data_IF_146520597259
#
_entry.id   IF_146520597259
#
_cell.length_a   1.000
_cell.length_b   1.000
_cell.length_c   1.000
_cell.angle_alpha   90.00
_cell.angle_beta   90.00
_cell.angle_gamma   90.00
#
_symmetry.space_group_name_H-M   'P 1'
#
loop_
_entity.id
_entity.type
_entity.pdbx_description
1 polymer ?
#
# COMPACT_ATOMS: atom_id res chain seq x y z
N UNK A 1 0.16 -20.14 12.37
CA UNK A 1 -0.77 -20.62 11.63
C UNK A 1 -0.11 -20.34 10.13
N UNK A 2 0.84 -20.54 8.99
CA UNK A 2 0.93 -19.55 8.21
C UNK A 2 -0.34 -19.62 6.91
N UNK A 3 -0.77 -18.64 6.42
CA UNK A 3 -1.90 -18.59 5.41
C UNK A 3 -0.88 -18.98 4.22
N UNK A 4 -1.69 -19.77 3.78
CA UNK A 4 -1.09 -20.20 2.35
C UNK A 4 -1.74 -19.12 1.49
N UNK A 5 -1.41 -18.31 0.34
CA UNK A 5 -1.66 -17.57 -0.30
C UNK A 5 -2.53 -18.02 -1.20
N UNK A 6 -3.67 -17.85 -1.15
CA UNK A 6 -4.69 -18.13 -2.27
C UNK A 6 -3.64 -17.31 -3.63
N UNK A 7 -3.39 -18.62 -4.68
CA UNK A 7 -2.63 -18.29 -5.83
C UNK A 7 -3.83 -17.46 -6.77
N UNK A 8 -3.37 -16.40 -6.59
CA UNK A 8 -3.95 -15.47 -7.55
C UNK A 8 -3.77 -15.24 -8.88
N UNK A 9 -4.36 -15.85 -9.48
CA UNK A 9 -3.98 -16.33 -11.39
C UNK A 9 -4.20 -15.08 -11.77
N UNK A 10 -3.05 -14.04 -12.56
CA UNK A 10 -2.48 -13.83 -13.64
C UNK A 10 -3.07 -13.63 -15.00
N UNK A 11 -3.45 -12.97 -16.00
CA UNK A 11 -3.72 -11.76 -15.26
C UNK A 11 -5.37 -11.22 -14.39
N UNK A 12 -5.25 -10.82 -13.31
CA UNK A 12 -6.24 -10.26 -12.50
C UNK A 12 -7.44 -9.27 -13.66
N UNK A 13 -8.59 -9.76 -13.42
CA UNK A 13 -9.80 -8.61 -13.59
C UNK A 13 -10.56 -8.43 -12.63
N UNK A 14 -11.26 -6.95 -12.64
CA UNK A 14 -12.11 -6.77 -11.25
C UNK A 14 -13.26 -7.52 -11.43
N UNK A 15 -13.49 -7.97 -10.56
CA UNK A 15 -14.87 -8.61 -10.27
C UNK A 15 -15.59 -7.57 -9.22
N UNK A 16 -16.63 -7.60 -9.22
CA UNK A 16 -17.97 -6.68 -8.91
C UNK A 16 -17.81 -7.18 -7.24
N UNK A 17 -17.66 -8.54 -7.13
CA UNK A 17 -17.72 -9.02 -6.06
C UNK A 17 -16.37 -8.53 -4.90
N UNK A 18 -15.63 -7.82 -5.75
CA UNK A 18 -14.69 -7.57 -4.74
C UNK A 18 -14.74 -5.96 -4.56
N UNK A 19 -15.82 -5.31 -4.50
CA UNK A 19 -16.32 -4.22 -4.55
C UNK A 19 -16.63 -3.92 -2.62
N UNK A 20 -15.81 -3.06 -1.92
CA UNK A 20 -15.87 -2.91 -0.73
C UNK A 20 -17.58 -1.29 -0.51
N UNK A 21 -18.33 -1.50 -1.78
CA UNK A 21 -19.25 -0.51 -1.90
C UNK A 21 -19.29 1.10 -1.77
N UNK A 22 -17.70 1.91 -1.74
CA UNK A 22 -17.42 2.33 -2.02
C UNK A 22 -16.84 3.01 -3.08
N UNK A 23 -17.44 3.72 -4.08
CA UNK A 23 -16.81 4.34 -5.65
C UNK A 23 -15.47 4.48 -5.54
N UNK A 24 -15.30 5.45 -4.69
CA UNK A 24 -13.60 6.03 -4.71
C UNK A 24 -12.77 5.08 -4.03
N UNK A 25 -13.13 4.68 -2.80
CA UNK A 25 -12.17 3.22 -2.85
C UNK A 25 -12.10 1.94 -3.78
N UNK A 26 -12.67 1.42 -4.06
CA UNK A 26 -13.66 0.64 -5.26
C UNK A 26 -12.58 0.96 -6.30
N UNK A 27 -12.49 2.59 -6.91
CA UNK A 27 -11.41 3.02 -7.86
C UNK A 27 -10.17 2.77 -7.35
N UNK A 28 -9.29 3.21 -6.35
CA UNK A 28 -8.50 2.67 -5.99
C UNK A 28 -8.00 1.12 -5.90
N UNK A 29 -8.69 0.36 -5.66
CA UNK A 29 -8.30 -0.71 -5.84
C UNK A 29 -8.38 -1.53 -7.11
N UNK A 30 -9.13 -0.81 -8.15
CA UNK A 30 -9.51 -1.04 -9.51
C UNK A 30 -7.42 -0.65 -9.95
N UNK A 31 -7.23 0.63 -10.03
CA UNK A 31 -5.97 1.18 -9.97
C UNK A 31 -4.96 0.34 -9.23
N UNK A 32 -4.99 -0.68 -8.74
CA UNK A 32 -4.01 -1.32 -7.69
C UNK A 32 -4.22 -2.64 -8.58
N UNK A 33 -5.02 -3.01 -8.99
CA UNK A 33 -4.96 -4.14 -9.92
C UNK A 33 -4.36 -3.97 -11.22
N UNK A 34 -4.91 -3.15 -12.21
CA UNK A 34 -3.88 -2.90 -13.23
C UNK A 34 -2.54 -3.08 -12.60
N UNK A 35 -2.32 -2.19 -11.39
CA UNK A 35 -0.66 -2.04 -11.40
C UNK A 35 0.03 -3.32 -11.06
N UNK A 36 -0.41 -3.91 -10.16
CA UNK A 36 -0.08 -5.58 -10.06
C UNK A 36 0.02 -5.90 -11.27
N UNK A 37 -0.85 -6.29 -12.04
CA UNK A 37 -1.03 -6.70 -13.49
C UNK A 37 0.31 -6.31 -14.42
N UNK A 38 0.77 -4.67 -14.41
CA UNK A 38 1.90 -4.04 -15.08
C UNK A 38 3.16 -4.74 -13.84
N UNK A 39 3.25 -4.84 -12.77
CA UNK A 39 4.47 -5.53 -12.30
C UNK A 39 4.48 -6.91 -12.20
N UNK A 40 3.06 -8.05 -12.48
CA UNK A 40 3.64 -9.39 -12.77
C UNK A 40 3.59 -9.52 -14.45
N UNK A 41 3.49 -8.68 -15.12
CA UNK A 41 4.27 -8.58 -16.82
C UNK A 41 5.66 -8.25 -16.31
N UNK A 42 5.99 -7.18 -16.07
CA UNK A 42 7.21 -6.89 -15.89
C UNK A 42 8.32 -7.87 -15.26
N UNK A 43 7.55 -8.78 -14.00
CA UNK A 43 8.84 -9.51 -13.63
C UNK A 43 8.41 -11.02 -14.50
N UNK A 44 7.76 -11.25 -15.01
CA UNK A 44 7.43 -12.54 -16.31
C UNK A 44 8.00 -12.02 -17.37
N UNK A 45 8.25 -10.47 -18.24
CA UNK A 45 8.49 -10.64 -19.15
C UNK A 45 10.67 -9.99 -18.84
N UNK A 46 11.38 -10.51 -17.74
CA UNK A 46 12.76 -10.29 -17.40
C UNK A 46 13.39 -9.07 -18.26
N UNK A 47 14.46 -9.00 -18.67
CA UNK A 47 15.28 -7.77 -18.75
C UNK A 47 14.37 -6.56 -20.07
N UNK A 48 13.46 -7.30 -20.93
CA UNK A 48 12.95 -6.77 -21.78
C UNK A 48 12.05 -5.23 -21.54
N UNK A 49 11.37 -5.37 -20.09
CA UNK A 49 10.73 -4.35 -19.47
C UNK A 49 10.93 -4.21 -18.10
N UNK A 50 12.42 -4.00 -17.85
CA UNK A 50 12.93 -3.66 -16.68
C UNK A 50 12.91 -2.16 -16.79
N UNK A 51 13.33 -1.77 -17.70
CA UNK A 51 13.33 -0.21 -17.78
C UNK A 51 12.14 0.06 -17.20
N UNK A 52 10.61 -0.36 -17.03
CA UNK A 52 9.56 0.31 -16.42
C UNK A 52 9.73 0.51 -14.69
N UNK A 53 10.53 -0.88 -13.95
CA UNK A 53 10.39 -1.08 -13.03
C UNK A 53 10.46 0.63 -12.08
N UNK A 54 11.39 1.41 -12.48
CA UNK A 54 11.71 2.02 -11.55
C UNK A 54 10.20 3.10 -11.80
N UNK A 55 9.28 3.41 -13.11
CA UNK A 55 8.10 4.34 -12.49
C UNK A 55 7.25 3.47 -11.63
N UNK A 56 7.22 2.10 -12.05
CA UNK A 56 6.29 1.31 -11.27
C UNK A 56 6.36 1.82 -10.05
N UNK A 57 7.62 1.19 -9.41
CA UNK A 57 7.97 1.43 -7.85
C UNK A 57 7.48 2.56 -7.73
N UNK A 58 7.33 3.85 -8.51
CA UNK A 58 7.23 5.46 -8.17
C UNK A 58 5.75 5.04 -7.86
N UNK A 59 4.94 4.73 -8.52
CA UNK A 59 3.58 4.77 -8.47
C UNK A 59 3.31 4.37 -7.49
N UNK A 60 3.75 2.90 -7.57
CA UNK A 60 3.17 2.07 -6.08
C UNK A 60 3.43 2.99 -4.88
N UNK A 61 4.77 3.21 -4.64
CA UNK A 61 4.84 4.05 -3.15
C UNK A 61 3.61 4.99 -3.39
N UNK A 62 3.86 5.78 -4.37
CA UNK A 62 2.45 7.05 -4.38
C UNK A 62 1.20 7.27 -3.88
N UNK A 63 0.57 5.75 -4.84
CA UNK A 63 -0.82 5.38 -4.63
C UNK A 63 -0.84 4.79 -3.11
N UNK A 64 0.23 3.18 -2.59
CA UNK A 64 -0.17 2.98 -1.41
C UNK A 64 -0.13 4.02 -0.09
N UNK A 65 0.51 5.17 -0.34
CA UNK A 65 0.14 6.06 0.55
C UNK A 65 -0.68 7.06 0.48
N UNK A 66 -1.38 7.33 -0.15
CA UNK A 66 -2.53 7.78 -0.71
C UNK A 66 -3.69 7.00 0.10
N UNK A 67 -3.57 5.86 -1.11
CA UNK A 67 -4.78 4.92 -0.32
C UNK A 67 -5.15 4.10 1.08
N UNK A 68 -4.14 3.68 1.07
CA UNK A 68 -3.98 3.72 2.94
C UNK A 68 -4.52 4.85 3.79
N UNK A 69 -3.94 6.11 3.16
CA UNK A 69 -4.28 7.45 4.60
C UNK A 69 -5.87 7.86 4.48
N UNK A 70 -7.00 7.54 2.95
CA UNK A 70 -7.74 7.64 2.37
C UNK A 70 -8.22 6.66 3.38
N UNK A 71 -8.22 5.02 3.25
CA UNK A 71 -9.18 4.31 4.36
C UNK A 71 -8.65 4.33 5.82
N UNK A 72 -7.49 4.47 6.41
CA UNK A 72 -7.33 5.19 7.54
C UNK A 72 -8.58 6.19 8.55
N UNK A 73 -8.68 7.17 7.20
CA UNK A 73 -9.28 8.19 7.86
C UNK A 73 -10.60 7.91 7.87
N UNK A 74 -11.18 7.00 7.39
CA UNK A 74 -12.97 6.76 7.30
C UNK A 74 -13.18 5.60 8.08
N UNK A 75 -11.58 4.78 8.18
CA UNK A 75 -12.26 3.68 9.09
C UNK A 75 -12.26 4.41 10.71
N UNK A 76 -11.10 5.33 11.02
CA UNK A 76 -10.68 5.76 11.77
C UNK A 76 -12.52 6.86 12.44
N UNK A 77 -13.31 7.23 11.36
CA UNK A 77 -14.17 8.56 11.16
C UNK A 77 -15.43 7.53 11.77
N UNK A 78 -15.79 6.75 11.62
CA UNK A 78 -16.64 5.52 11.98
C UNK A 78 -16.00 4.31 13.24
N UNK A 79 -15.39 4.55 13.52
CA UNK A 79 -14.52 3.98 15.21
C UNK A 79 -14.44 2.40 14.90
N UNK A 80 -13.98 2.45 13.54
CA UNK A 80 -14.03 0.78 13.03
C UNK A 80 -13.32 0.32 14.19
N UNK A 81 -13.86 -1.03 14.61
CA UNK A 81 -13.54 -1.88 15.79
C UNK A 81 -11.61 -2.55 15.52
N UNK A 82 -11.52 -2.72 14.24
CA UNK A 82 -10.09 -3.73 14.07
C UNK A 82 -9.24 -2.11 13.38
N UNK A 83 -9.80 -1.09 13.30
CA UNK A 83 -8.74 -0.11 13.12
C UNK A 83 -7.29 -0.18 12.99
N UNK A 84 -6.87 -0.58 14.60
CA UNK A 84 -5.50 -0.32 14.77
C UNK A 84 -4.64 -1.48 14.23
N UNK A 85 -6.00 -2.88 13.96
CA UNK A 85 -4.74 -4.11 12.94
C UNK A 85 -4.94 -4.05 11.62
N UNK A 86 -5.78 -2.98 11.56
CA UNK A 86 -5.63 -2.69 9.68
C UNK A 86 -4.24 -1.84 9.50
N UNK A 87 -4.21 -0.71 10.25
CA UNK A 87 -3.34 0.22 10.26
C UNK A 87 -1.61 -0.45 10.42
N UNK A 88 -1.75 -1.17 11.68
CA UNK A 88 -0.68 -2.33 11.88
C UNK A 88 -0.20 -2.95 10.25
N UNK A 89 -1.43 -3.50 9.84
CA UNK A 89 -0.76 -4.36 8.13
C UNK A 89 -0.81 -3.18 7.21
N UNK A 90 -0.82 -1.95 6.98
CA UNK A 90 -0.79 -1.18 6.20
C UNK A 90 0.94 -0.44 6.45
N UNK A 91 1.66 -0.39 7.63
CA UNK A 91 2.73 -0.12 8.17
C UNK A 91 3.63 -0.79 7.75
N UNK A 92 3.39 -2.17 8.25
CA UNK A 92 4.37 -3.47 7.82
C UNK A 92 4.50 -3.61 6.20
N UNK A 93 3.07 -3.01 5.24
CA UNK A 93 3.48 -3.17 4.01
C UNK A 93 4.38 -2.02 3.49
N UNK A 94 4.16 -0.73 4.29
CA UNK A 94 4.60 0.34 3.84
C UNK A 94 6.29 0.42 4.09
N UNK A 95 6.62 -0.33 5.46
CA UNK A 95 8.06 -0.25 5.70
C UNK A 95 8.85 -1.49 4.29
N UNK A 96 7.83 -2.60 4.19
CA UNK A 96 8.56 -3.74 3.29
C UNK A 96 9.14 -2.73 1.37
N UNK A 97 7.79 -2.17 1.30
CA UNK A 97 7.87 -1.53 0.21
C UNK A 97 9.01 -0.34 -0.32
N UNK A 98 9.27 0.23 0.97
CA UNK A 98 10.30 1.20 1.41
C UNK A 98 11.65 0.72 1.28
N UNK A 99 11.97 -0.33 1.77
CA UNK A 99 13.18 -1.51 1.59
C UNK A 99 13.56 -1.78 0.11
N UNK A 100 12.33 -2.22 -0.44
CA UNK A 100 12.00 -2.72 -1.82
C UNK A 100 12.73 -1.34 -2.55
N UNK A 101 12.11 -0.33 -2.85
CA UNK A 101 12.51 0.75 -3.37
C UNK A 101 14.26 1.19 -2.73
N UNK A 102 14.36 1.15 -1.65
CA UNK A 102 16.23 1.67 -1.90
C UNK A 102 17.00 0.42 -2.14
N UNK A 103 16.73 -0.97 -1.94
CA UNK A 103 17.66 -1.75 -2.45
C UNK A 103 17.80 -1.63 -4.21
N UNK A 104 16.58 -1.27 -4.64
CA UNK A 104 16.17 -1.31 -6.17
C UNK A 104 17.22 -0.19 -6.33
N UNK A 105 17.37 1.10 -5.99
CA UNK A 105 18.10 2.17 -6.25
C UNK A 105 19.15 2.03 -5.96
N UNK A 106 19.65 0.89 -5.12
CA UNK A 106 21.06 0.86 -5.03
C UNK A 106 21.78 -0.53 -5.81
N UNK A 107 20.48 -0.43 -7.03
CA UNK A 107 21.28 -1.39 -7.85
C UNK A 107 20.80 -3.07 -7.62
N UNK A 108 20.15 -3.16 -6.72
CA UNK A 108 19.88 -4.55 -6.40
C UNK A 108 18.72 -5.20 -7.32
N UNK A 109 18.89 -6.16 -8.64
CA UNK A 109 17.95 -5.76 -9.33
C UNK A 109 17.11 -7.21 -8.96
N UNK A 110 17.34 -8.32 -8.19
CA UNK A 110 16.68 -9.43 -8.05
C UNK A 110 15.39 -9.26 -6.87
N UNK A 111 15.72 -7.94 -6.40
CA UNK A 111 14.31 -7.26 -5.20
C UNK A 111 13.28 -7.39 -6.00
N UNK A 112 13.05 -7.54 -7.41
CA UNK A 112 12.08 -7.62 -8.27
C UNK A 112 11.22 -8.97 -8.32
N UNK A 113 11.43 -9.77 -7.52
CA UNK A 113 10.63 -10.69 -7.22
C UNK A 113 10.37 -10.76 -5.97
N UNK A 114 10.76 -9.82 -4.68
CA UNK A 114 10.23 -9.55 -3.79
C UNK A 114 9.37 -8.36 -3.79
N UNK A 115 9.21 -7.54 -4.89
CA UNK A 115 7.91 -6.39 -5.12
C UNK A 115 6.60 -7.47 -5.70
N UNK A 116 7.11 -8.57 -6.77
CA UNK A 116 6.62 -8.98 -7.50
C UNK A 116 5.33 -10.15 -6.15
N UNK A 117 6.17 -10.48 -5.37
CA UNK A 117 5.43 -11.33 -4.09
C UNK A 117 5.03 -10.69 -2.80
N UNK A 118 5.32 -9.30 -2.59
CA UNK A 118 4.77 -8.34 -1.60
C UNK A 118 3.19 -7.79 -2.83
N UNK A 119 3.59 -7.33 -4.03
CA UNK A 119 2.29 -6.99 -4.52
C UNK A 119 0.87 -8.09 -4.79
N UNK A 120 1.14 -8.99 -4.99
CA UNK A 120 0.51 -10.03 -5.38
C UNK A 120 -0.07 -10.99 -4.54
N UNK A 121 0.89 -11.44 -3.43
CA UNK A 121 0.84 -11.75 -1.85
C UNK A 121 0.60 -11.18 -0.83
N UNK A 122 0.49 -10.17 -0.88
CA UNK A 122 0.21 -9.27 0.42
C UNK A 122 -1.06 -8.23 -0.19
N UNK A 123 -0.72 -7.34 -1.26
CA UNK A 123 -1.66 -5.93 -1.44
C UNK A 123 -2.89 -6.69 -1.81
N UNK A 124 -2.76 -7.32 -2.98
CA UNK A 124 -4.07 -8.10 -3.69
C UNK A 124 -5.20 -8.72 -2.73
N UNK A 125 -4.54 -9.74 -2.01
CA UNK A 125 -5.06 -10.50 -0.58
C UNK A 125 -5.57 -9.50 0.11
N UNK A 126 -4.60 -8.86 0.47
CA UNK A 126 -5.56 -7.32 1.23
C UNK A 126 -6.51 -6.91 0.77
N UNK A 127 -6.79 -5.98 -0.32
CA UNK A 127 -7.82 -5.73 -0.33
C UNK A 127 -9.17 -7.12 -0.96
N UNK A 128 -8.91 -7.94 -1.07
CA UNK A 128 -9.71 -8.72 -1.45
C UNK A 128 -10.55 -9.50 0.13
N UNK A 129 -9.99 -9.67 1.17
CA UNK A 129 -10.30 -10.42 1.94
C UNK A 129 -9.98 -9.20 3.35
N UNK A 130 -9.01 -8.23 4.07
CA UNK A 130 -9.41 -7.17 4.35
C UNK A 130 -9.90 -6.20 4.79
N UNK A 131 -9.91 -5.37 3.53
CA UNK A 131 -10.59 -4.39 3.34
C UNK A 131 -12.41 -4.66 3.10
N UNK A 132 -12.25 -6.07 2.55
CA UNK A 132 -13.43 -6.21 2.46
C UNK A 132 -14.51 -6.30 4.06
N UNK A 133 -13.53 -6.65 4.78
CA UNK A 133 -14.05 -6.71 6.66
C UNK A 133 -14.97 -5.23 7.38
N UNK A 134 -14.80 -4.08 6.22
CA UNK A 134 -15.44 -2.89 6.22
C UNK A 134 -15.88 -2.58 5.57
N UNK A 135 -17.07 -3.34 4.65
CA UNK A 135 -17.96 -2.83 3.27
C UNK A 135 -18.78 -2.44 4.11
N UNK A 136 -19.65 -3.03 5.20
CA UNK A 136 -21.31 -2.48 5.48
C UNK A 136 -20.73 -1.31 7.09
N UNK A 137 -19.65 -0.48 7.07
CA UNK A 137 -19.12 0.06 7.82
C UNK A 137 -18.78 1.77 7.29
N UNK A 138 -18.56 1.72 5.69
CA UNK A 138 -18.42 2.62 4.66
C UNK A 138 -19.43 3.22 4.65
N UNK A 139 -19.87 4.36 4.22
CA UNK A 139 -20.53 5.27 3.43
C UNK A 139 -20.00 6.36 2.61
N UNK A 140 -20.56 6.67 1.30
CA UNK A 140 -20.22 7.75 0.53
C UNK A 140 -19.66 8.87 0.98
N UNK A 141 -20.44 9.06 2.62
CA UNK A 141 -20.25 10.70 2.92
C UNK A 141 -18.36 10.53 4.34
N UNK A 142 -18.51 9.47 4.28
CA UNK A 142 -16.78 8.71 5.28
C UNK A 142 -15.83 9.11 4.53
N UNK A 143 -15.41 9.17 2.77
CA UNK A 143 -14.58 8.81 2.11
C UNK A 143 -14.38 10.12 1.85
N UNK A 144 -12.79 10.53 1.82
CA UNK A 144 -12.36 11.59 1.62
C UNK A 144 -11.93 11.41 -0.03
N UNK A 145 -12.51 11.88 -0.90
CA UNK A 145 -12.81 11.90 -2.10
C UNK A 145 -11.95 12.75 -3.34
N UNK A 146 -10.83 13.40 -2.61
CA UNK A 146 -9.31 14.55 -2.71
C UNK A 146 -8.64 12.76 -4.11
N UNK A 147 -7.98 13.70 -4.79
CA UNK A 147 -7.24 12.38 -6.18
C UNK A 147 -5.76 12.12 -5.07
N UNK A 148 -5.21 10.80 -5.66
CA UNK A 148 -4.62 10.55 -4.67
C UNK A 148 -3.31 11.24 -4.36
N UNK A 149 -2.72 11.89 -5.34
CA UNK A 149 -1.91 12.66 -5.40
C UNK A 149 -1.84 13.66 -3.95
N UNK A 150 -2.79 14.11 -4.08
CA UNK A 150 -2.98 15.15 -2.55
C UNK A 150 -3.03 13.73 -1.16
N UNK A 151 -3.69 13.31 -1.46
CA UNK A 151 -3.12 12.19 -0.10
C UNK A 151 -2.04 11.63 0.23
N UNK A 152 -1.40 11.52 -0.81
CA UNK A 152 -0.10 11.22 -0.71
C UNK A 152 0.77 12.01 -0.39
N UNK A 153 0.94 13.57 -0.68
CA UNK A 153 1.65 14.18 -0.24
C UNK A 153 1.11 14.38 1.21
N UNK A 154 -0.08 14.62 2.00
CA UNK A 154 -0.37 14.77 2.99
C UNK A 154 0.38 13.26 3.90
N UNK A 155 -0.06 11.86 3.14
CA UNK A 155 0.61 10.48 3.92
C UNK A 155 2.43 11.19 4.18
N UNK A 156 2.75 11.67 3.50
CA UNK A 156 4.43 11.62 3.27
C UNK A 156 4.50 12.89 4.35
N UNK A 157 4.09 14.08 4.04
CA UNK A 157 4.50 14.93 5.40
C UNK A 157 3.82 14.48 6.71
N UNK A 158 2.82 14.21 7.06
CA UNK A 158 2.69 13.39 8.48
C UNK A 158 3.62 12.55 8.89
N UNK A 159 4.30 11.68 7.57
CA UNK A 159 5.75 11.11 8.23
C UNK A 159 6.91 11.59 8.68
N UNK A 160 6.90 12.69 7.47
CA UNK A 160 8.25 13.75 7.87
C UNK A 160 7.89 14.59 9.39
N UNK A 161 7.05 14.20 9.52
CA UNK A 161 6.62 15.42 10.99
C UNK A 161 7.08 14.35 11.94
N UNK A 162 6.17 12.91 12.43
CA UNK A 162 6.38 12.08 12.72
C UNK A 162 7.76 11.65 12.83
N UNK A 163 8.86 11.53 12.33
CA UNK A 163 10.34 10.96 12.35
C UNK A 163 10.87 11.68 12.67
N UNK A 164 10.70 13.69 12.63
CA UNK A 164 11.65 14.41 13.05
C UNK A 164 11.01 14.66 14.91
N UNK A 165 9.98 14.31 15.40
CA UNK A 165 9.59 13.61 17.02
C UNK A 165 10.84 12.83 17.64
N UNK A 166 10.91 11.96 16.83
CA UNK A 166 11.77 10.36 17.24
C UNK A 166 13.19 11.12 17.05
N UNK A 167 13.58 11.70 16.33
CA UNK A 167 15.16 12.63 15.90
C UNK A 167 15.52 13.42 17.29
N UNK A 168 14.16 13.99 17.54
CA UNK A 168 14.52 15.22 19.02
C UNK A 168 14.70 14.65 20.12
N UNK A 169 14.36 13.28 20.09
CA UNK A 169 14.45 12.52 21.40
C UNK A 169 15.31 11.78 21.71
N UNK A 170 16.52 10.85 20.65
CA UNK A 170 17.74 10.54 20.42
C UNK A 170 18.54 11.28 21.04
N UNK A 171 18.18 12.53 21.13
CA UNK A 171 19.28 13.60 21.04
C UNK A 171 19.42 14.39 22.55
N UNK A 172 18.35 14.10 23.25
CA UNK A 172 17.84 14.23 24.57
C UNK A 172 18.86 13.61 25.47
N UNK A 173 18.98 12.19 24.81
CA UNK A 173 18.71 11.01 26.30
C UNK A 173 21.06 11.07 26.13
N UNK A 174 21.81 11.76 24.95
CA UNK A 174 22.89 11.58 25.25
C UNK A 174 24.24 12.75 25.76
N UNK A 175 23.45 13.41 26.89
CA UNK A 175 24.37 14.05 27.72
C UNK A 175 25.21 12.94 28.55
N UNK A 176 26.67 12.90 28.68
CA UNK A 176 27.23 12.43 29.54
C UNK A 176 27.61 13.02 30.88
N UNK A 177 26.91 11.83 31.75
CA UNK A 177 27.86 11.93 32.81
C UNK A 177 29.26 11.60 33.26
#
# INVERSE_FOLDING_TARGET
MADVPQIVAFPLTWSEDWSVGNAVIDGDHKAFIELANLIHMCHESGDDKQALMPSLLTVLNEYVGGHFLREEKALRSVRYSHFDEHRRKHDLFRGRLKVICEEYSSGYRSVVNDLHNLVAGWLVNHILSDDMRYRTWLSRATVDNRPLAFLSMEAESSARESGDGDRRNALANNRPY
#
